data_IF_644763194776
#
_entry.id   IF_644763194776
#
_cell.length_a   1.000
_cell.length_b   1.000
_cell.length_c   1.000
_cell.angle_alpha   90.00
_cell.angle_beta   90.00
_cell.angle_gamma   90.00
#
_symmetry.space_group_name_H-M   'P 1'
#
loop_
_entity.id
_entity.type
_entity.pdbx_description
1 polymer ?
#
# COMPACT_ATOMS: atom_id res chain seq x y z
N UNK A 1 -14.44 8.40 -7.04
CA UNK A 1 -14.31 8.36 -8.62
C UNK A 1 -13.41 9.11 -9.15
N UNK A 2 -12.85 7.91 -10.03
CA UNK A 2 -11.54 8.28 -10.41
C UNK A 2 -11.49 9.68 -11.35
N UNK A 3 -11.04 10.78 -11.32
CA UNK A 3 -11.19 11.78 -12.08
C UNK A 3 -9.96 11.67 -13.10
N UNK A 4 -10.68 10.76 -14.69
CA UNK A 4 -9.56 10.47 -15.48
C UNK A 4 -8.95 11.78 -15.77
N UNK A 5 -9.43 13.18 -15.38
CA UNK A 5 -8.34 14.61 -15.99
C UNK A 5 -7.34 14.26 -15.15
N UNK A 6 -7.33 14.86 -13.88
CA UNK A 6 -6.08 14.54 -12.60
C UNK A 6 -4.78 13.92 -13.33
N UNK A 7 -4.66 13.05 -13.81
CA UNK A 7 -4.24 12.06 -14.40
C UNK A 7 -3.62 12.19 -16.00
N UNK A 8 -3.92 13.50 -16.61
CA UNK A 8 -3.76 13.73 -18.47
C UNK A 8 -2.26 13.70 -18.76
N UNK A 9 -1.90 12.80 -19.57
CA UNK A 9 -0.57 13.27 -20.21
C UNK A 9 -0.43 14.95 -20.36
N UNK A 10 0.81 15.00 -19.84
CA UNK A 10 1.51 16.53 -19.82
C UNK A 10 1.03 17.19 -18.26
N UNK A 11 0.28 16.46 -17.35
CA UNK A 11 0.01 17.80 -15.97
C UNK A 11 0.69 16.60 -15.22
N UNK A 12 1.40 17.33 -14.33
CA UNK A 12 1.97 16.72 -13.12
C UNK A 12 3.05 15.38 -13.47
N UNK A 13 4.01 15.14 -14.26
CA UNK A 13 4.35 14.40 -14.09
C UNK A 13 4.81 13.85 -13.01
N UNK A 14 5.07 14.59 -12.39
CA UNK A 14 6.14 14.52 -10.47
C UNK A 14 5.93 15.17 -9.87
N UNK A 15 5.59 14.54 -8.60
CA UNK A 15 5.23 15.82 -7.51
C UNK A 15 6.46 15.65 -6.24
N UNK A 16 6.99 17.07 -5.89
CA UNK A 16 8.09 17.26 -5.24
C UNK A 16 7.95 16.97 -3.77
N UNK A 17 8.56 16.42 -2.96
CA UNK A 17 8.69 15.80 -1.67
C UNK A 17 9.29 16.80 -0.96
N UNK A 18 9.06 17.76 -0.37
CA UNK A 18 9.21 19.01 0.15
C UNK A 18 9.52 18.80 1.73
N UNK A 19 9.91 18.42 2.57
CA UNK A 19 9.90 18.10 4.10
C UNK A 19 10.29 19.33 5.05
N UNK A 20 10.98 20.19 4.54
CA UNK A 20 11.29 21.49 4.90
C UNK A 20 9.89 21.73 5.68
N UNK A 21 8.90 21.64 5.00
CA UNK A 21 7.61 22.56 4.93
C UNK A 21 6.93 22.00 6.15
N UNK A 22 7.28 20.38 6.85
CA UNK A 22 6.72 19.90 7.43
C UNK A 22 6.57 20.73 9.04
N UNK A 23 7.63 21.08 9.56
CA UNK A 23 7.78 22.45 10.68
C UNK A 23 6.95 23.51 10.82
N UNK A 24 6.76 24.29 9.33
CA UNK A 24 5.86 24.98 9.32
C UNK A 24 4.20 24.82 9.22
N UNK A 25 4.30 23.07 9.17
CA UNK A 25 3.00 23.17 9.00
C UNK A 25 2.51 22.54 10.90
N UNK A 26 3.23 21.67 11.21
CA UNK A 26 3.60 21.54 12.89
C UNK A 26 3.07 22.97 13.58
N UNK A 27 4.26 24.05 13.31
CA UNK A 27 4.31 25.13 14.40
C UNK A 27 2.57 25.53 13.81
N UNK A 28 2.00 25.89 12.56
CA UNK A 28 0.54 26.54 11.98
C UNK A 28 -0.55 25.59 12.99
N UNK A 29 -0.53 24.18 13.12
CA UNK A 29 -1.36 23.34 14.06
C UNK A 29 -1.02 23.70 15.55
N UNK A 30 -0.11 24.43 16.25
CA UNK A 30 0.43 24.50 17.57
C UNK A 30 -0.53 26.02 17.58
N UNK A 31 -0.11 27.05 16.90
CA UNK A 31 -0.28 28.01 16.87
C UNK A 31 -2.01 28.75 16.79
N UNK A 32 -2.19 28.09 15.83
CA UNK A 32 -3.69 27.92 15.16
C UNK A 32 -3.93 27.07 14.40
N UNK A 33 -4.55 26.17 15.74
CA UNK A 33 -5.33 24.70 15.26
C UNK A 33 -6.72 24.59 14.94
N UNK A 34 -7.56 25.55 14.67
CA UNK A 34 -8.85 25.49 13.62
C UNK A 34 -8.40 25.97 12.64
N UNK A 35 -7.80 27.21 12.35
CA UNK A 35 -7.38 27.85 10.78
C UNK A 35 -6.94 26.38 10.17
N UNK A 36 -5.89 25.68 10.81
CA UNK A 36 -4.84 24.87 10.41
C UNK A 36 -5.83 22.96 9.65
N UNK A 37 -6.75 22.87 10.94
CA UNK A 37 -7.57 21.91 10.63
C UNK A 37 -9.10 21.88 9.19
N UNK A 38 -9.10 23.52 9.30
CA UNK A 38 -9.75 23.69 7.88
C UNK A 38 -9.13 23.99 7.01
N UNK A 39 -7.78 24.36 6.64
CA UNK A 39 -6.55 24.73 5.84
C UNK A 39 -6.16 23.06 5.15
N UNK A 40 -6.22 21.84 6.23
CA UNK A 40 -5.45 20.91 5.72
C UNK A 40 -6.04 19.57 6.70
N UNK A 41 -6.81 19.54 7.06
CA UNK A 41 -7.57 18.55 7.71
C UNK A 41 -7.27 18.25 9.38
N UNK A 42 -7.83 17.21 9.98
CA UNK A 42 -7.60 16.61 10.43
C UNK A 42 -5.77 16.45 11.34
N UNK A 43 -5.56 15.55 10.52
CA UNK A 43 -4.38 15.08 10.16
C UNK A 43 -3.64 15.67 8.79
N UNK A 44 -2.66 16.65 9.06
CA UNK A 44 -2.16 17.26 8.00
C UNK A 44 -1.07 16.43 6.96
N UNK A 45 -0.64 14.99 7.52
CA UNK A 45 0.18 14.69 6.85
C UNK A 45 -0.52 12.64 6.66
N UNK A 46 -1.59 12.83 6.72
CA UNK A 46 -2.59 11.57 6.27
C UNK A 46 -2.68 11.87 4.65
N UNK A 47 -1.94 10.66 4.12
CA UNK A 47 -2.42 10.58 2.26
C UNK A 47 -3.36 10.83 2.16
N UNK A 48 -4.82 11.08 2.84
CA UNK A 48 -6.08 11.72 1.76
C UNK A 48 -5.95 13.28 2.18
N UNK A 49 -5.33 13.59 3.20
CA UNK A 49 -5.56 14.77 3.49
C UNK A 49 -3.71 15.60 2.11
N UNK A 50 -2.98 14.64 2.41
CA UNK A 50 -1.95 15.56 1.31
C UNK A 50 -2.83 15.54 0.07
N UNK A 51 -3.42 14.41 -0.39
CA UNK A 51 -3.81 14.35 -1.76
C UNK A 51 -5.28 15.46 -2.13
N UNK A 52 -5.69 15.62 -1.05
CA UNK A 52 -7.09 16.61 -1.27
C UNK A 52 -6.22 18.14 -1.48
N UNK A 53 -5.03 18.00 -0.43
CA UNK A 53 -5.50 19.87 -0.58
C UNK A 53 -3.97 20.61 -0.95
N UNK A 54 -2.81 19.67 -0.82
CA UNK A 54 -1.65 19.64 -1.55
C UNK A 54 -1.63 19.44 -2.76
N UNK A 55 -1.21 17.61 -3.31
CA UNK A 55 -1.24 17.37 -4.84
C UNK A 55 -2.52 17.51 -5.77
N UNK A 56 -3.80 17.50 -5.15
CA UNK A 56 -4.75 18.14 -6.36
C UNK A 56 -5.23 19.48 -6.00
N UNK A 57 -4.36 20.29 -5.14
CA UNK A 57 -4.86 21.64 -4.87
C UNK A 57 -5.05 22.45 -6.32
N UNK A 58 -5.84 23.58 -6.76
CA UNK A 58 -5.94 24.45 -7.66
C UNK A 58 -5.07 25.23 -7.81
N UNK A 59 -4.02 25.44 -6.56
CA UNK A 59 -2.71 26.55 -6.85
C UNK A 59 -1.62 25.99 -6.57
N UNK A 60 -0.69 25.69 -7.53
CA UNK A 60 0.42 25.33 -8.20
C UNK A 60 1.41 24.96 -7.03
N UNK A 61 1.77 26.26 -6.42
CA UNK A 61 2.76 26.20 -4.87
C UNK A 61 2.35 25.29 -4.17
N UNK A 62 1.08 24.61 -4.03
CA UNK A 62 1.05 23.29 -3.25
C UNK A 62 1.02 22.28 -4.13
N UNK A 63 1.48 22.47 -5.44
CA UNK A 63 1.35 21.07 -5.90
C UNK A 63 2.86 20.01 -5.31
N UNK A 64 3.05 19.79 -4.23
CA UNK A 64 3.84 19.22 -3.01
C UNK A 64 3.43 18.30 -2.12
N UNK A 65 4.40 17.34 -1.92
CA UNK A 65 4.13 16.28 -0.43
C UNK A 65 5.10 16.97 0.65
N UNK A 66 4.30 17.53 1.28
CA UNK A 66 5.08 18.90 2.52
C UNK A 66 5.87 18.04 4.13
N UNK A 67 6.16 16.88 3.81
CA UNK A 67 6.83 15.59 4.79
C UNK A 67 7.46 14.28 4.10
N UNK A 68 8.29 14.35 4.89
CA UNK A 68 8.96 13.25 4.70
C UNK A 68 8.57 11.92 5.43
N UNK A 69 7.60 11.76 5.38
CA UNK A 69 6.43 10.65 6.24
C UNK A 69 5.51 10.83 6.14
N UNK A 70 4.54 10.27 5.37
CA UNK A 70 3.15 10.38 5.21
C UNK A 70 2.81 8.96 5.87
N UNK A 71 0.93 8.88 6.44
CA UNK A 71 0.95 8.16 7.16
C UNK A 71 -0.92 7.89 6.23
N UNK A 72 -1.33 6.85 6.67
CA UNK A 72 -2.60 6.22 5.94
C UNK A 72 -3.43 5.51 7.26
N UNK A 73 -4.99 5.78 8.09
CA UNK A 73 -5.30 5.54 8.94
C UNK A 73 -5.69 3.99 8.28
N UNK A 74 -5.99 2.84 10.03
CA UNK A 74 -5.99 1.71 9.74
C UNK A 74 -7.59 1.62 10.62
N UNK A 75 -8.46 1.11 9.31
CA UNK A 75 -9.65 0.60 9.75
C UNK A 75 -9.45 -0.55 10.72
N UNK A 76 -9.07 -0.85 12.00
CA UNK A 76 -8.73 -1.93 12.70
C UNK A 76 -10.25 -2.99 12.20
N UNK A 77 -11.38 -2.87 12.36
CA UNK A 77 -12.30 -3.74 12.06
C UNK A 77 -12.90 -4.16 10.26
N UNK A 78 -12.74 -3.08 9.47
CA UNK A 78 -12.99 -3.71 8.22
C UNK A 78 -11.30 -4.47 7.94
N UNK A 79 -9.94 -4.16 8.26
CA UNK A 79 -8.73 -4.89 8.12
C UNK A 79 -8.91 -6.37 8.78
N UNK A 80 -9.74 -6.63 9.75
CA UNK A 80 -10.21 -7.96 10.52
C UNK A 80 -11.06 -8.90 9.87
N UNK A 81 -12.09 -7.85 9.40
CA UNK A 81 -12.94 -8.61 8.76
C UNK A 81 -12.29 -8.94 7.09
N UNK A 82 -11.26 -8.32 6.89
CA UNK A 82 -10.61 -8.91 5.30
C UNK A 82 -10.30 -10.32 5.61
N UNK A 83 -10.54 -10.39 6.87
CA UNK A 83 -9.33 -11.78 6.73
C UNK A 83 -7.53 -12.02 6.05
N UNK A 84 -7.38 -10.57 6.80
CA UNK A 84 -5.79 -10.74 6.48
C UNK A 84 -4.66 -11.68 7.28
N UNK A 85 -3.73 -11.98 6.54
CA UNK A 85 -2.45 -12.75 7.19
C UNK A 85 -2.53 -11.87 8.58
N UNK A 86 -2.61 -12.27 9.99
CA UNK A 86 -1.91 -11.28 11.16
C UNK A 86 -0.28 -11.73 11.16
N UNK A 87 0.54 -10.72 12.07
CA UNK A 87 1.82 -11.27 12.52
C UNK A 87 1.94 -12.53 13.36
N UNK A 88 2.55 -12.80 13.68
CA UNK A 88 2.41 -14.63 14.11
C UNK A 88 2.68 -14.06 16.18
N UNK A 89 3.35 -13.05 16.14
CA UNK A 89 3.47 -12.09 17.62
C UNK A 89 1.78 -11.94 18.36
N UNK A 90 0.82 -11.46 17.11
CA UNK A 90 -0.28 -11.11 17.33
C UNK A 90 -1.79 -12.05 17.17
N UNK A 91 -1.41 -12.83 16.16
CA UNK A 91 -1.89 -13.71 15.69
C UNK A 91 -3.29 -14.72 16.97
N UNK A 92 -2.85 -15.23 18.24
CA UNK A 92 -2.98 -15.90 19.16
C UNK A 92 -4.06 -14.46 20.07
N UNK A 93 -3.81 -13.28 20.06
CA UNK A 93 -4.78 -12.36 20.53
C UNK A 93 -6.45 -12.36 20.06
N UNK A 94 -7.02 -11.68 20.81
CA UNK A 94 -8.99 -11.90 20.37
C UNK A 94 -9.26 -10.57 20.83
N UNK A 95 -10.19 -10.36 20.15
CA UNK A 95 -11.21 -9.27 20.60
C UNK A 95 -10.48 -8.01 20.97
N UNK A 96 -10.66 -6.78 22.19
CA UNK A 96 -10.01 -6.02 22.08
C UNK A 96 -8.10 -6.38 22.19
N UNK A 97 -7.73 -6.56 22.75
CA UNK A 97 -6.56 -6.95 22.58
C UNK A 97 -5.72 -7.17 21.57
N UNK A 98 -6.23 -7.96 20.41
CA UNK A 98 -6.00 -7.98 18.97
C UNK A 98 -6.13 -6.50 18.60
N UNK A 99 -7.18 -5.40 18.62
CA UNK A 99 -7.19 -4.29 18.17
C UNK A 99 -6.52 -3.93 18.71
N UNK A 100 -6.01 -3.68 20.15
CA UNK A 100 -5.17 -2.83 20.61
C UNK A 100 -3.78 -3.16 20.18
N UNK A 101 -3.24 -4.31 19.59
CA UNK A 101 -2.06 -4.99 19.19
C UNK A 101 -2.34 -4.24 17.68
N UNK A 102 -2.87 -3.98 16.83
CA UNK A 102 -3.13 -3.61 15.41
C UNK A 102 -2.66 -1.90 15.50
N UNK A 103 -1.54 -1.46 14.79
CA UNK A 103 -1.24 0.12 15.13
C UNK A 103 -2.06 0.98 14.46
N UNK A 104 -2.75 1.61 14.73
CA UNK A 104 -3.72 2.63 14.23
C UNK A 104 -3.36 3.42 12.96
N UNK A 105 -2.01 3.73 12.76
CA UNK A 105 -1.46 4.15 11.07
C UNK A 105 -0.81 3.26 10.31
N UNK A 106 -0.53 3.18 9.55
CA UNK A 106 0.38 2.86 8.63
C UNK A 106 1.33 4.34 8.37
N UNK A 107 2.79 4.09 8.77
CA UNK A 107 3.75 4.97 8.09
C UNK A 107 4.76 4.59 7.20
N UNK A 108 4.26 5.62 6.31
CA UNK A 108 5.35 5.16 5.14
C UNK A 108 6.37 6.16 4.65
N UNK A 109 7.72 5.63 5.19
CA UNK A 109 8.64 7.04 4.93
C UNK A 109 9.32 7.55 3.66
N UNK A 110 9.42 8.66 3.12
CA UNK A 110 9.85 9.12 2.14
C UNK A 110 11.06 10.05 2.17
N UNK A 111 11.84 9.47 3.13
CA UNK A 111 13.32 9.76 3.45
C UNK A 111 14.38 9.92 2.05
N UNK A 112 13.90 8.97 1.51
CA UNK A 112 15.21 8.93 0.18
C UNK A 112 14.59 9.17 -1.19
N UNK A 113 13.85 9.62 -1.17
CA UNK A 113 12.59 9.92 -2.17
C UNK A 113 12.55 11.82 -2.39
N UNK A 114 13.03 12.11 -3.54
CA UNK A 114 12.56 13.49 -3.51
C UNK A 114 11.60 14.10 -4.85
N UNK A 115 10.87 12.82 -5.23
CA UNK A 115 9.91 13.19 -6.56
C UNK A 115 9.39 11.48 -6.32
N UNK A 116 7.37 12.13 -6.60
CA UNK A 116 7.03 10.85 -6.91
C UNK A 116 6.25 11.00 -7.79
N UNK A 117 5.88 9.73 -9.02
CA UNK A 117 5.53 9.75 -10.42
C UNK A 117 4.01 9.81 -10.14
N UNK A 118 3.33 9.69 -11.41
CA UNK A 118 1.61 9.83 -11.11
C UNK A 118 1.36 8.36 -11.02
N UNK A 119 2.60 7.06 -10.78
CA UNK A 119 2.29 5.36 -10.81
C UNK A 119 2.12 6.01 -8.74
N UNK A 120 3.26 6.14 -8.19
CA UNK A 120 3.57 6.20 -7.15
C UNK A 120 1.90 6.59 -6.13
N UNK A 121 1.68 7.89 -6.69
CA UNK A 121 0.52 8.90 -6.37
C UNK A 121 -0.75 7.72 -6.72
N UNK A 122 -0.67 7.39 -7.63
CA UNK A 122 -2.12 6.36 -8.03
C UNK A 122 -2.00 5.27 -6.65
N UNK A 123 -0.90 4.72 -6.90
CA UNK A 123 -0.49 3.71 -5.30
C UNK A 123 -0.96 4.41 -4.12
N UNK A 124 -0.79 5.23 -4.22
CA UNK A 124 -1.04 6.06 -2.88
C UNK A 124 -2.61 6.56 -2.68
N UNK A 125 -3.18 6.91 -3.85
CA UNK A 125 -4.48 6.92 -4.08
C UNK A 125 -5.79 6.02 -3.58
N UNK A 126 -5.24 4.48 -3.96
CA UNK A 126 -5.60 3.69 -4.40
C UNK A 126 -5.72 2.86 -2.65
N UNK A 127 -4.53 2.86 -1.76
CA UNK A 127 -4.04 2.63 -0.60
C UNK A 127 -4.77 3.83 0.39
N UNK A 128 -5.13 4.57 0.48
CA UNK A 128 -5.88 5.50 1.03
C UNK A 128 -7.32 5.45 1.15
N UNK A 129 -7.64 5.04 -0.51
CA UNK A 129 -9.43 4.88 -0.68
C UNK A 129 -9.79 3.26 -0.06
N UNK A 130 -9.05 2.61 -0.22
CA UNK A 130 -9.42 1.22 0.22
C UNK A 130 -10.31 1.13 1.10
N UNK A 131 -10.05 1.46 2.53
CA UNK A 131 -10.72 1.30 3.78
C UNK A 131 -10.38 0.02 4.29
N UNK A 132 -9.07 -0.49 3.78
CA UNK A 132 -9.02 -1.73 4.46
C UNK A 132 -10.09 -2.80 3.94
N UNK A 133 -11.24 -2.75 3.81
CA UNK A 133 -12.81 -3.61 2.97
C UNK A 133 -12.22 -4.04 2.10
N UNK A 134 -11.48 -3.52 0.91
CA UNK A 134 -10.76 -4.21 -0.50
C UNK A 134 -9.21 -4.39 -0.49
N UNK A 135 -9.35 -6.01 -0.60
CA UNK A 135 -8.00 -6.18 -0.53
C UNK A 135 -7.37 -5.60 -1.80
N UNK A 136 -5.92 -4.96 -1.41
CA UNK A 136 -5.06 -4.85 -2.84
C UNK A 136 -4.06 -5.43 -2.98
N UNK A 137 -3.90 -6.08 -4.09
CA UNK A 137 -3.03 -7.14 -4.48
C UNK A 137 -2.28 -6.60 -5.76
N UNK A 138 -0.73 -7.29 -5.65
CA UNK A 138 0.12 -6.97 -6.60
C UNK A 138 0.60 -8.57 -7.66
N UNK A 139 0.36 -8.66 -8.51
CA UNK A 139 0.35 -9.46 -9.11
C UNK A 139 2.21 -10.05 -9.60
N UNK A 140 2.60 -11.52 -9.38
CA UNK A 140 3.66 -11.86 -9.21
C UNK A 140 4.76 -11.32 -10.28
N UNK A 141 3.94 -11.82 -11.68
CA UNK A 141 4.47 -11.07 -12.62
C UNK A 141 5.06 -9.36 -12.68
N UNK A 142 4.58 -8.65 -12.31
CA UNK A 142 4.39 -6.87 -11.84
C UNK A 142 5.72 -7.00 -10.99
N UNK A 143 7.21 -6.70 -12.05
CA UNK A 143 8.46 -6.14 -11.29
C UNK A 143 8.47 -4.79 -10.34
N UNK A 144 9.34 -4.15 -10.18
CA UNK A 144 9.25 -2.53 -9.38
C UNK A 144 8.61 -1.70 -9.74
N UNK A 145 7.36 -1.31 -9.48
CA UNK A 145 7.11 -0.20 -10.23
C UNK A 145 6.48 1.16 -9.31
N UNK A 146 7.07 1.18 -7.87
CA UNK A 146 7.32 2.54 -7.58
C UNK A 146 8.64 2.60 -6.34
N UNK A 147 8.71 3.41 -6.49
CA UNK A 147 9.85 3.83 -5.36
C UNK A 147 9.22 4.07 -3.78
N UNK A 148 8.25 3.92 -3.98
CA UNK A 148 8.19 3.66 -2.06
C UNK A 148 8.60 2.24 -2.06
N UNK A 149 8.89 1.68 -1.13
CA UNK A 149 9.14 0.65 -0.50
C UNK A 149 8.20 -0.10 0.48
N UNK A 150 7.61 -0.79 -0.48
CA UNK A 150 6.20 -1.69 0.35
C UNK A 150 6.76 -3.02 0.32
N UNK A 151 8.04 -3.52 -0.24
CA UNK A 151 8.24 -5.07 -0.10
C UNK A 151 8.13 -5.90 1.02
N UNK A 152 8.36 -5.17 2.63
CA UNK A 152 7.54 -5.92 3.81
C UNK A 152 6.70 -5.80 4.27
N UNK A 153 5.44 -4.62 3.28
CA UNK A 153 4.40 -4.88 3.71
C UNK A 153 3.51 -6.20 2.89
N UNK A 154 4.00 -6.64 1.92
CA UNK A 154 3.61 -7.82 0.71
C UNK A 154 3.36 -9.27 1.83
N UNK A 155 1.91 -9.47 1.35
CA UNK A 155 1.86 -11.14 1.47
C UNK A 155 1.85 -12.19 0.78
N UNK A 156 2.28 -13.45 -0.02
CA UNK A 156 2.09 -13.97 -0.88
C UNK A 156 1.28 -14.82 -0.77
N UNK A 157 -0.07 -14.71 -1.35
CA UNK A 157 -1.63 -15.49 -1.39
C UNK A 157 -1.80 -16.72 -2.83
N UNK A 158 -0.83 -16.86 -3.39
CA UNK A 158 -1.08 -17.65 -4.58
C UNK A 158 -0.11 -17.17 -5.41
N UNK A 159 -0.35 -16.63 -6.79
CA UNK A 159 -0.04 -15.67 -7.97
C UNK A 159 0.03 -14.55 -7.52
N UNK A 160 -0.40 -13.67 -6.65
CA UNK A 160 -0.32 -12.38 -6.22
C UNK A 160 0.19 -11.93 -4.77
N UNK A 161 0.62 -11.02 -4.65
CA UNK A 161 0.92 -10.44 -3.11
C UNK A 161 0.13 -9.69 -2.83
N UNK A 162 -0.54 -9.38 -1.79
CA UNK A 162 -1.63 -8.56 -0.61
C UNK A 162 -0.88 -7.81 0.04
N UNK A 163 -1.60 -6.59 -0.47
CA UNK A 163 -0.98 -5.56 0.36
C UNK A 163 -1.26 -5.67 1.87
N UNK A 164 -0.55 -5.30 3.24
CA UNK A 164 -0.60 -5.21 4.33
C UNK A 164 -0.64 -3.90 5.17
N UNK A 165 -1.38 -3.86 6.22
CA UNK A 165 -0.47 -2.31 6.87
C UNK A 165 0.77 -3.52 8.11
N UNK A 166 1.53 -4.57 7.90
CA UNK A 166 2.27 -4.68 8.80
C UNK A 166 3.66 -4.92 8.24
N UNK A 167 4.62 -4.54 8.56
CA UNK A 167 6.04 -4.58 8.46
C UNK A 167 5.93 -5.93 8.50
N UNK A 168 6.06 -7.10 7.82
CA UNK A 168 6.56 -8.35 8.41
C UNK A 168 7.97 -9.17 8.90
N UNK A 169 8.67 -8.23 8.29
CA UNK A 169 10.12 -8.23 8.86
C UNK A 169 10.20 -7.93 10.09
N UNK A 170 9.86 -6.45 10.34
CA UNK A 170 9.77 -5.84 11.56
C UNK A 170 9.43 -7.01 12.44
N UNK A 171 8.21 -7.76 12.21
CA UNK A 171 7.22 -8.66 13.23
C UNK A 171 8.01 -9.98 13.48
N UNK A 172 8.91 -10.11 12.66
CA UNK A 172 9.98 -11.23 12.90
C UNK A 172 9.38 -12.55 11.81
N UNK A 173 8.32 -12.25 10.99
CA UNK A 173 7.56 -13.43 10.33
C UNK A 173 8.50 -13.64 8.88
N UNK A 174 9.27 -13.11 8.18
CA UNK A 174 10.19 -12.87 7.48
C UNK A 174 12.06 -13.30 7.88
N UNK A 175 12.01 -14.51 7.56
CA UNK A 175 13.54 -15.06 7.41
C UNK A 175 14.57 -14.66 7.26
N UNK A 176 15.90 -14.50 7.03
CA UNK A 176 16.75 -13.80 6.35
C UNK A 176 16.75 -13.46 5.10
N UNK A 177 16.30 -15.04 4.81
CA UNK A 177 16.82 -15.44 3.45
C UNK A 177 15.25 -15.34 2.80
N UNK A 178 14.79 -14.55 3.13
CA UNK A 178 13.55 -14.74 2.50
C UNK A 178 12.84 -13.21 2.37
N UNK A 179 12.43 -12.71 0.84
CA UNK A 179 11.94 -11.38 0.41
C UNK A 179 10.53 -11.24 1.11
N UNK A 180 9.54 -12.07 1.02
CA UNK A 180 8.14 -11.73 1.63
C UNK A 180 7.72 -12.75 2.75
N UNK A 181 6.71 -12.08 3.43
CA UNK A 181 5.74 -12.97 4.57
C UNK A 181 4.90 -13.88 3.17
N UNK A 182 4.49 -15.48 3.57
CA UNK A 182 3.49 -16.09 2.91
C UNK A 182 2.61 -16.68 3.96
N UNK A 183 1.43 -16.95 3.08
CA UNK A 183 0.42 -16.97 3.57
C UNK A 183 -0.08 -18.57 3.77
N UNK A 184 0.35 -19.35 4.01
CA UNK A 184 1.03 -20.96 4.03
C UNK A 184 -0.85 -21.43 3.33
N UNK A 185 -1.65 -21.02 4.36
CA UNK A 185 -2.98 -21.80 3.94
C UNK A 185 -3.88 -21.17 2.95
N UNK A 186 -3.39 -19.79 2.97
CA UNK A 186 -4.42 -19.38 1.69
C UNK A 186 -4.00 -19.73 0.25
N UNK A 187 -2.48 -19.58 0.21
CA UNK A 187 -1.58 -20.14 -0.82
C UNK A 187 -1.91 -21.53 -1.64
N UNK A 188 -1.87 -22.40 -0.47
CA UNK A 188 -2.31 -23.59 -0.44
C UNK A 188 -4.09 -23.98 -1.30
N UNK A 189 -4.92 -23.30 -0.26
CA UNK A 189 -6.36 -23.18 -0.91
C UNK A 189 -6.26 -22.35 -2.68
N UNK A 190 -5.54 -21.44 -2.83
CA UNK A 190 -5.69 -21.06 -3.90
C UNK A 190 -5.08 -21.71 -5.06
N UNK A 191 -3.83 -22.51 -5.00
CA UNK A 191 -2.99 -23.36 -5.76
C UNK A 191 -3.73 -24.55 -6.24
N UNK A 192 -4.37 -25.35 -4.93
CA UNK A 192 -4.67 -26.65 -4.81
C UNK A 192 -6.26 -26.54 -5.33
N UNK A 193 -7.25 -25.52 -4.94
CA UNK A 193 -8.50 -26.31 -4.98
C UNK A 193 -9.25 -24.73 -5.59
N UNK A 194 -8.71 -23.50 -6.60
CA UNK A 194 -9.25 -22.34 -6.68
C UNK A 194 -8.37 -22.50 -8.24
N UNK A 195 -7.80 -22.32 -8.59
CA UNK A 195 -6.78 -21.72 -9.68
C UNK A 195 -7.52 -23.49 -11.06
N UNK A 196 -7.66 -22.52 -12.07
CA UNK A 196 -8.49 -23.65 -12.60
C UNK A 196 -7.15 -23.39 -14.04
N UNK A 197 -6.36 -24.58 -13.96
CA UNK A 197 -5.63 -24.37 -15.34
C UNK A 197 -6.42 -25.61 -16.41
N UNK A 198 -7.23 -24.55 -16.37
CA UNK A 198 -8.15 -25.35 -18.11
C UNK A 198 -7.42 -25.19 -19.67
N UNK A 199 -8.01 -25.50 -20.41
CA UNK A 199 -7.09 -25.40 -21.82
C UNK A 199 -5.57 -26.32 -22.14
N UNK A 200 -5.03 -26.56 -20.97
CA UNK A 200 -3.76 -27.32 -21.02
C UNK A 200 -4.21 -28.89 -21.96
N UNK A 201 -5.24 -28.96 -21.82
CA UNK A 201 -5.46 -30.18 -22.85
C UNK A 201 -5.57 -30.39 -24.21
N UNK A 202 -6.18 -28.96 -24.41
CA UNK A 202 -6.24 -28.23 -25.87
C UNK A 202 -5.07 -28.40 -26.80
N UNK A 203 -5.11 -29.59 -27.56
CA UNK A 203 -4.09 -29.85 -28.63
C UNK A 203 -3.74 -28.55 -29.59
N UNK A 204 -2.74 -28.38 -29.80
CA UNK A 204 -1.88 -27.40 -29.99
C UNK A 204 -1.75 -25.81 -29.06
N UNK A 205 -1.92 -26.20 -27.74
CA UNK A 205 -1.39 -25.11 -26.91
C UNK A 205 -0.01 -25.54 -26.86
N UNK A 206 0.58 -24.18 -27.08
CA UNK A 206 2.29 -24.20 -27.40
C UNK A 206 1.88 -23.34 -25.78
N UNK A 207 2.98 -23.93 -24.58
CA UNK A 207 3.44 -23.35 -23.93
C UNK A 207 4.82 -22.75 -24.41
N UNK A 208 4.34 -21.16 -23.77
CA UNK A 208 5.89 -20.66 -23.86
C UNK A 208 6.93 -20.74 -22.58
N UNK A 209 7.78 -20.52 -22.79
CA UNK A 209 8.72 -20.51 -21.70
C UNK A 209 8.72 -19.91 -20.19
N UNK A 210 7.84 -18.71 -20.58
CA UNK A 210 7.70 -18.11 -19.12
C UNK A 210 6.35 -18.73 -18.43
N UNK A 211 5.75 -18.85 -19.28
CA UNK A 211 4.08 -20.61 -19.17
C UNK A 211 4.67 -21.64 -18.15
N UNK A 212 5.73 -22.40 -18.31
CA UNK A 212 6.90 -22.99 -17.77
C UNK A 212 7.15 -22.86 -16.80
N UNK A 213 8.19 -21.51 -17.18
CA UNK A 213 8.67 -21.10 -15.78
C UNK A 213 8.00 -20.62 -14.49
N UNK A 214 6.50 -20.55 -14.98
CA UNK A 214 5.59 -19.91 -13.82
C UNK A 214 5.19 -21.99 -12.90
N UNK A 215 4.65 -22.18 -14.08
CA UNK A 215 4.51 -23.58 -13.70
C UNK A 215 5.97 -24.07 -12.39
N UNK A 216 7.12 -24.13 -12.96
CA UNK A 216 7.54 -24.78 -12.33
C UNK A 216 8.42 -24.12 -10.85
N UNK A 217 8.16 -22.56 -10.72
CA UNK A 217 7.89 -22.16 -9.86
C UNK A 217 6.99 -21.93 -8.39
N UNK A 218 5.71 -22.79 -8.69
CA UNK A 218 5.11 -23.42 -8.18
C UNK A 218 4.57 -24.93 -7.60
N UNK A 219 5.84 -25.41 -8.00
CA UNK A 219 6.00 -26.85 -7.93
C UNK A 219 6.52 -26.74 -6.53
#
# INVERSE_FOLDING_TARGET
SWNKNQYKEGTNEYVAVRPELKKQIEELYRKHPEEARDSFGEDPFEVKNILKYWVFSEKPEFHVIPTDTINIHIDKDALLRSGIMLPKTIRHLKGEDLKDAIPDKLYIPLTDIRMLTKVDLLMLEMLANCNWERPLYLAISVGSVSKLKFDNYFVQEGLAFRFTPFDYKKWGDVGENRLYAVDVERLYDNVMNRYKYGGLDTPGLYLDETTLRTCWYHR
#
